data_IF_129900181008
#
_entry.id   IF_129900181008
#
_cell.length_a   1.000
_cell.length_b   1.000
_cell.length_c   1.000
_cell.angle_alpha   90.00
_cell.angle_beta   90.00
_cell.angle_gamma   90.00
#
_symmetry.space_group_name_H-M   'P 1'
#
loop_
_entity.id
_entity.type
_entity.pdbx_description
1 polymer ?
#
# COMPACT_ATOMS: atom_id res chain seq x y z
N UNK A 1 7.47 -19.93 42.37
CA UNK A 1 6.82 -18.56 41.43
C UNK A 1 8.16 -18.19 40.56
N UNK A 2 7.82 -18.13 38.70
CA UNK A 2 9.00 -17.83 38.11
C UNK A 2 8.60 -16.07 38.25
N UNK A 3 9.38 -14.56 38.94
CA UNK A 3 8.95 -13.76 39.21
C UNK A 3 9.32 -13.24 37.80
N UNK A 4 8.16 -12.42 37.08
CA UNK A 4 8.14 -12.09 35.17
C UNK A 4 8.93 -10.48 36.12
N UNK A 5 9.75 -10.10 35.35
CA UNK A 5 10.46 -8.90 35.52
C UNK A 5 9.45 -8.16 35.08
N UNK A 6 8.61 -7.25 35.53
CA UNK A 6 7.95 -5.72 35.03
C UNK A 6 8.75 -5.09 33.87
N UNK A 7 9.82 -4.37 33.97
CA UNK A 7 10.70 -4.31 33.14
C UNK A 7 10.52 -5.25 31.76
N UNK A 8 10.87 -6.57 31.73
CA UNK A 8 10.23 -6.89 30.78
C UNK A 8 9.41 -7.30 29.79
N UNK A 9 8.35 -7.07 30.64
CA UNK A 9 7.16 -6.70 29.95
C UNK A 9 6.95 -5.60 29.18
N UNK A 10 7.54 -4.66 30.09
CA UNK A 10 7.43 -3.15 30.00
C UNK A 10 8.27 -3.38 27.92
N UNK A 11 9.52 -3.72 28.35
CA UNK A 11 9.53 -3.51 26.79
C UNK A 11 9.29 -4.72 25.79
N UNK A 12 8.39 -5.46 26.32
CA UNK A 12 8.07 -6.35 25.61
C UNK A 12 6.56 -5.68 24.20
N UNK A 13 5.83 -4.97 25.52
CA UNK A 13 4.81 -4.13 25.03
C UNK A 13 5.58 -2.89 24.17
N UNK A 14 6.69 -2.09 24.48
CA UNK A 14 7.18 -1.29 23.44
C UNK A 14 7.74 -1.61 22.70
N UNK A 15 8.27 -2.77 22.06
CA UNK A 15 8.58 -3.39 20.96
C UNK A 15 7.20 -4.04 20.15
N UNK A 16 6.04 -4.09 20.75
CA UNK A 16 4.91 -4.69 19.86
C UNK A 16 4.41 -3.09 19.69
N UNK A 17 4.30 -2.18 20.71
CA UNK A 17 3.76 -0.97 19.88
C UNK A 17 4.45 -0.11 19.27
N UNK A 18 5.79 -0.18 18.89
CA UNK A 18 6.42 0.31 17.85
C UNK A 18 6.66 -0.13 16.32
N UNK A 19 5.96 -1.76 16.46
CA UNK A 19 5.43 -2.48 15.11
C UNK A 19 3.85 -1.46 14.99
N UNK A 20 2.92 -1.72 16.03
CA UNK A 20 1.77 -1.00 16.07
C UNK A 20 1.63 0.57 15.70
N UNK A 21 2.69 1.18 15.09
CA UNK A 21 2.64 2.05 14.55
C UNK A 21 1.59 2.39 13.08
N UNK A 22 0.14 2.50 13.69
CA UNK A 22 -1.08 2.14 13.50
C UNK A 22 -1.23 3.51 12.64
N UNK A 23 -0.54 3.31 11.30
CA UNK A 23 -0.72 4.29 10.26
C UNK A 23 -2.31 4.86 10.16
N UNK A 24 -2.20 5.97 9.88
CA UNK A 24 -3.79 6.84 10.46
C UNK A 24 -5.18 6.61 10.05
N UNK A 25 -5.51 6.89 10.75
CA UNK A 25 -7.26 6.30 10.41
C UNK A 25 -7.66 6.67 8.71
N UNK A 26 -6.79 6.42 7.79
CA UNK A 26 -7.28 6.23 6.34
C UNK A 26 -6.78 5.23 5.56
N UNK A 27 -7.81 4.66 5.58
CA UNK A 27 -7.50 2.98 4.38
C UNK A 27 -7.07 3.14 3.59
N UNK A 28 -6.02 4.10 2.66
CA UNK A 28 -5.41 4.43 2.35
C UNK A 28 -4.03 5.61 2.46
N UNK A 29 -2.85 4.59 1.94
CA UNK A 29 -1.48 5.58 2.22
C UNK A 29 -0.76 5.90 0.59
N UNK A 30 -0.35 6.79 0.23
CA UNK A 30 0.71 6.58 -0.85
C UNK A 30 2.23 5.59 -0.18
N UNK A 31 2.13 4.82 -1.38
CA UNK A 31 3.10 3.65 -1.47
C UNK A 31 4.68 4.79 -1.29
N UNK A 32 4.99 6.29 -2.08
CA UNK A 32 6.37 6.83 -1.49
C UNK A 32 7.37 5.82 -1.72
N UNK A 33 8.03 5.43 -2.79
CA UNK A 33 9.04 4.50 -3.22
C UNK A 33 10.13 4.77 -3.10
N UNK A 34 10.98 4.07 -1.99
CA UNK A 34 12.59 4.46 -2.11
C UNK A 34 13.39 4.43 -3.03
N UNK A 35 14.20 4.67 -2.72
CA UNK A 35 15.08 4.71 -4.44
C UNK A 35 15.91 3.60 -4.83
N UNK A 36 15.56 2.52 -4.11
CA UNK A 36 15.57 1.54 -4.56
C UNK A 36 14.41 0.49 -4.71
N UNK A 37 13.12 0.77 -4.84
CA UNK A 37 12.04 0.17 -4.88
C UNK A 37 11.51 1.24 -6.47
N UNK A 38 10.63 -0.25 -6.66
CA UNK A 38 10.07 0.02 -7.78
C UNK A 38 9.24 1.25 -8.48
N UNK A 39 9.11 2.26 -8.97
CA UNK A 39 8.61 3.68 -8.97
C UNK A 39 6.88 3.31 -9.26
N UNK A 40 6.12 3.86 -8.86
CA UNK A 40 4.63 3.79 -8.97
C UNK A 40 4.24 3.23 -10.74
N UNK A 41 4.62 4.31 -11.29
CA UNK A 41 4.28 4.44 -12.68
C UNK A 41 4.49 2.83 -13.28
N UNK A 42 5.93 2.27 -13.40
CA UNK A 42 5.83 0.82 -13.27
C UNK A 42 4.65 -0.10 -12.48
N UNK A 43 4.78 -0.39 -11.28
CA UNK A 43 3.76 -0.99 -10.80
C UNK A 43 2.57 -0.64 -10.86
N UNK A 44 2.04 0.62 -11.61
CA UNK A 44 0.88 0.25 -12.27
C UNK A 44 0.31 -0.15 -13.59
N UNK A 45 1.94 0.52 -14.58
CA UNK A 45 1.24 0.40 -16.04
C UNK A 45 1.25 -0.87 -16.22
N UNK A 46 1.70 -1.78 -15.47
CA UNK A 46 1.27 -3.50 -16.37
C UNK A 46 -0.06 -4.11 -15.94
N UNK A 47 -0.58 -4.43 -17.00
CA UNK A 47 -1.85 -5.39 -17.14
C UNK A 47 -2.13 -6.26 -16.57
N UNK A 48 -1.68 -6.52 -15.22
CA UNK A 48 -1.59 -7.77 -14.41
C UNK A 48 -2.48 -7.82 -13.37
N UNK A 49 -3.50 -8.72 -13.23
CA UNK A 49 -4.35 -8.78 -12.01
C UNK A 49 -4.15 -10.07 -10.95
N UNK A 50 -3.93 -9.70 -9.71
CA UNK A 50 -3.75 -8.46 -9.07
C UNK A 50 -2.79 -7.48 -9.67
N UNK A 51 -3.10 -5.99 -9.29
CA UNK A 51 -1.48 -4.69 -9.84
C UNK A 51 -0.20 -5.30 -9.10
N UNK A 52 0.96 -4.97 -9.68
CA UNK A 52 2.09 -4.97 -8.88
C UNK A 52 2.02 -4.11 -8.10
N UNK A 53 1.54 -3.05 -8.23
CA UNK A 53 1.06 -2.45 -6.73
C UNK A 53 0.28 -2.98 -5.53
N UNK A 54 -0.42 -3.97 -5.93
CA UNK A 54 -1.22 -4.42 -5.03
C UNK A 54 -0.17 -5.35 -4.22
N UNK A 55 0.33 -5.83 -4.98
CA UNK A 55 1.34 -7.11 -4.54
C UNK A 55 2.44 -6.82 -3.91
N UNK A 56 2.72 -5.08 -4.39
CA UNK A 56 4.29 -4.50 -3.76
C UNK A 56 3.91 -4.01 -2.62
N UNK A 57 2.57 -3.77 -2.38
CA UNK A 57 1.98 -3.31 -0.95
C UNK A 57 2.04 -4.41 0.25
N UNK A 58 1.53 -5.56 -0.20
CA UNK A 58 1.63 -6.75 0.43
C UNK A 58 3.09 -7.09 1.38
N UNK A 59 3.98 -6.75 0.31
CA UNK A 59 5.46 -7.73 0.17
C UNK A 59 5.94 -6.19 0.98
N UNK A 60 6.32 -4.97 1.30
CA UNK A 60 6.58 -4.27 1.66
C UNK A 60 6.47 -3.10 2.48
N UNK A 61 4.95 -3.23 2.98
CA UNK A 61 4.11 -2.50 4.02
C UNK A 61 3.28 -2.91 4.78
N UNK A 62 3.94 -3.33 5.94
CA UNK A 62 3.75 -3.82 6.77
C UNK A 62 1.79 -3.47 7.07
N UNK A 63 1.33 -4.58 7.33
CA UNK A 63 -0.56 -4.03 7.50
C UNK A 63 -1.04 -3.97 6.00
N UNK A 64 -0.36 -3.74 5.22
CA UNK A 64 -0.84 -3.60 3.74
C UNK A 64 -2.07 -4.95 3.50
N UNK A 65 -3.07 -5.02 3.10
CA UNK A 65 -4.04 -5.70 2.26
C UNK A 65 -4.02 -5.90 1.42
N UNK A 66 -3.62 -4.70 0.55
CA UNK A 66 -3.30 -4.62 -1.11
C UNK A 66 -2.83 -3.18 -1.34
N UNK A 67 -3.35 -3.28 -2.81
CA UNK A 67 -2.78 -1.57 -3.01
C UNK A 67 -4.01 -1.48 -4.57
N UNK A 68 -3.95 -0.08 -4.51
CA UNK A 68 -4.33 0.71 -6.21
C UNK A 68 -3.87 1.38 -6.54
N UNK A 69 -3.79 1.63 -8.22
CA UNK A 69 -3.68 2.73 -9.06
C UNK A 69 -4.02 3.89 -9.23
N UNK A 70 -4.42 5.05 -9.01
CA UNK A 70 -4.56 5.92 -8.90
C UNK A 70 -4.08 6.93 -10.65
N UNK A 71 -4.90 6.60 -11.43
CA UNK A 71 -4.52 6.93 -12.81
C UNK A 71 -4.89 8.47 -13.33
N UNK A 72 -3.39 9.44 -13.32
CA UNK A 72 -3.72 10.45 -13.44
C UNK A 72 -3.57 10.71 -15.54
N UNK A 73 -3.95 11.69 -15.95
CA UNK A 73 -3.72 11.57 -17.10
C UNK A 73 -2.54 11.69 -17.86
N UNK A 74 -1.31 12.67 -17.17
CA UNK A 74 -0.10 12.14 -16.79
C UNK A 74 0.30 10.70 -16.34
N UNK A 75 0.63 10.01 -17.61
CA UNK A 75 1.71 8.36 -16.93
C UNK A 75 3.16 8.78 -15.74
N UNK A 76 3.31 9.75 -15.38
CA UNK A 76 4.33 10.04 -14.48
C UNK A 76 3.42 9.98 -13.20
N UNK A 77 2.13 11.00 -13.52
CA UNK A 77 1.91 11.36 -11.80
C UNK A 77 0.99 10.51 -11.73
N UNK A 78 0.87 8.91 -12.17
CA UNK A 78 0.01 7.90 -11.62
C UNK A 78 0.69 7.71 -10.48
N UNK A 79 0.09 7.55 -9.32
CA UNK A 79 0.40 6.76 -7.84
C UNK A 79 -0.44 5.77 -7.20
N UNK A 80 0.70 4.94 -6.70
CA UNK A 80 -0.12 3.58 -5.83
C UNK A 80 -0.32 3.74 -4.22
N UNK A 81 -1.25 3.27 -4.21
CA UNK A 81 -1.83 3.42 -2.85
C UNK A 81 -2.30 2.43 -1.93
N UNK A 82 -1.48 1.87 -1.01
CA UNK A 82 -1.71 0.79 -0.18
C UNK A 82 -2.84 0.97 0.70
N UNK A 83 -3.66 -0.60 0.59
CA UNK A 83 -4.66 -0.56 0.90
C UNK A 83 -4.74 -1.37 2.28
N UNK A 84 -4.74 -0.58 3.92
CA UNK A 84 -4.88 -1.15 5.15
C UNK A 84 -6.17 -1.62 5.44
N UNK A 85 -7.48 -1.28 5.03
CA UNK A 85 -8.60 -1.76 5.74
C UNK A 85 -8.98 -2.80 5.12
N UNK A 86 -9.08 -3.16 3.93
CA UNK A 86 -9.22 -4.28 2.91
C UNK A 86 -8.33 -4.97 1.70
N UNK A 87 -9.05 -6.09 1.94
CA UNK A 87 -7.77 -7.17 0.46
C UNK A 87 -8.87 -6.76 -0.77
N UNK A 88 -9.92 -6.68 -0.69
CA UNK A 88 -10.67 -6.25 -2.10
C UNK A 88 -10.05 -5.74 -2.52
N UNK A 89 -10.00 -6.25 -4.06
CA UNK A 89 -8.79 -5.70 -5.23
C UNK A 89 -9.89 -5.00 -6.12
N UNK A 90 -9.54 -4.04 -6.80
CA UNK A 90 -10.20 -3.02 -7.78
C UNK A 90 -10.13 -3.78 -9.03
N UNK A 91 -11.26 -4.51 -9.07
CA UNK A 91 -11.73 -5.50 -10.62
C UNK A 91 -11.55 -4.52 -11.56
N UNK A 92 -11.90 -3.37 -11.53
CA UNK A 92 -11.80 -2.52 -12.67
C UNK A 92 -9.85 -2.02 -12.95
N UNK A 93 -9.18 -2.86 -13.69
CA UNK A 93 -8.24 -1.88 -13.90
C UNK A 93 -8.59 -0.28 -14.89
N UNK A 94 -8.34 0.60 -14.23
CA UNK A 94 -8.85 2.19 -14.60
C UNK A 94 -8.25 2.20 -15.79
N UNK A 95 -7.25 1.56 -16.32
CA UNK A 95 -6.92 1.70 -17.91
C UNK A 95 -7.68 1.26 -19.09
N UNK A 96 -8.58 0.85 -18.50
CA UNK A 96 -10.06 0.33 -19.65
C UNK A 96 -10.96 1.69 -19.40
N UNK A 97 -10.96 2.75 -18.17
CA UNK A 97 -12.29 3.45 -17.65
C UNK A 97 -11.94 4.71 -18.22
N UNK A 98 -10.60 5.34 -18.29
CA UNK A 98 -10.03 6.50 -18.53
C UNK A 98 -9.98 6.73 -19.73
N UNK A 99 -10.05 6.12 -20.61
CA UNK A 99 -10.35 6.28 -22.49
C UNK A 99 -11.36 6.97 -22.84
N UNK A 100 -12.21 7.70 -22.65
CA UNK A 100 -13.24 8.03 -23.12
C UNK A 100 -13.31 9.77 -22.70
N UNK A 101 -12.30 10.78 -22.79
CA UNK A 101 -12.39 12.20 -23.06
C UNK A 101 -11.70 12.77 -23.88
N UNK A 102 -11.29 11.79 -25.39
CA UNK A 102 -10.81 12.95 -26.37
C UNK A 102 -11.86 13.66 -26.93
N UNK A 103 -11.42 14.88 -26.06
CA UNK A 103 -12.87 15.86 -26.78
C UNK A 103 -12.27 16.25 -28.46
N UNK A 104 -12.85 15.95 -29.30
CA UNK A 104 -12.99 16.56 -30.95
C UNK A 104 -12.43 18.07 -30.84
#
# INVERSE_FOLDING_TARGET
>A
MKSVSIVAILVLFLVVFEASKVKGNACFEEYKPTRDETPDFLLCRVPVYPSLCYKKCQETREGAKGGKCDFEINPQDTKCFCNYCSDEYDLNPLYLTKQTTTTA
#
